data_IF_975645999290
#
_entry.id   IF_975645999290
#
_cell.length_a   1.000
_cell.length_b   1.000
_cell.length_c   1.000
_cell.angle_alpha   90.00
_cell.angle_beta   90.00
_cell.angle_gamma   90.00
#
_symmetry.space_group_name_H-M   'P 1'
#
loop_
_entity.id
_entity.type
_entity.pdbx_description
1 polymer ?
#
# COMPACT_ATOMS: atom_id res chain seq x y z
N UNK A 1 13.82 7.32 -10.89
CA UNK A 1 14.55 6.52 -10.55
C UNK A 1 14.62 5.71 -10.74
N UNK A 2 14.31 4.26 -11.49
CA UNK A 2 13.90 3.30 -11.36
C UNK A 2 14.32 2.52 -10.36
N UNK A 3 13.36 1.76 -9.66
CA UNK A 3 13.98 0.71 -8.31
C UNK A 3 14.58 -0.21 -9.43
N UNK A 4 15.91 -0.63 -8.93
CA UNK A 4 16.94 -1.68 -9.29
C UNK A 4 15.63 -2.96 -9.07
N UNK A 5 16.00 -3.68 -10.67
CA UNK A 5 15.13 -5.23 -10.59
C UNK A 5 15.57 -5.66 -9.48
N UNK A 6 14.45 -6.73 -9.08
CA UNK A 6 14.61 -7.99 -7.67
C UNK A 6 15.65 -8.69 -8.07
N UNK A 7 16.95 -8.85 -7.43
CA UNK A 7 17.76 -9.78 -7.53
C UNK A 7 17.08 -11.21 -7.65
N UNK A 8 17.77 -12.34 -8.97
CA UNK A 8 16.81 -13.73 -8.39
C UNK A 8 17.19 -13.93 -7.14
N UNK A 9 18.22 -14.14 -6.42
CA UNK A 9 18.14 -14.27 -4.98
C UNK A 9 17.04 -14.00 -4.04
N UNK A 10 16.92 -12.74 -4.03
CA UNK A 10 15.51 -11.98 -3.31
C UNK A 10 14.20 -12.42 -4.00
N UNK A 11 14.33 -12.81 -5.26
CA UNK A 11 13.01 -13.16 -6.23
C UNK A 11 12.73 -14.40 -5.70
N UNK A 12 13.26 -15.54 -5.47
CA UNK A 12 13.49 -16.69 -4.83
C UNK A 12 13.14 -16.93 -3.86
N UNK A 13 13.74 -15.78 -2.44
CA UNK A 13 13.63 -15.66 -1.45
C UNK A 13 12.12 -15.08 -0.85
N UNK A 14 11.42 -14.11 -1.93
CA UNK A 14 10.15 -13.62 -1.87
C UNK A 14 8.97 -14.81 -2.35
N UNK A 15 9.36 -15.71 -3.08
CA UNK A 15 8.49 -17.18 -3.83
C UNK A 15 8.31 -18.02 -2.55
N UNK A 16 9.85 -18.43 -1.76
CA UNK A 16 9.68 -19.16 -0.33
C UNK A 16 8.01 -18.43 0.43
N UNK A 17 8.67 -17.33 0.36
CA UNK A 17 7.96 -16.80 1.88
C UNK A 17 6.76 -16.87 1.88
N UNK A 18 5.73 -16.68 0.46
CA UNK A 18 4.68 -16.81 -0.11
C UNK A 18 4.22 -17.81 0.56
N UNK A 19 5.20 -18.58 0.65
CA UNK A 19 4.41 -20.28 1.41
C UNK A 19 4.49 -20.89 2.90
N UNK A 20 5.54 -19.61 3.20
CA UNK A 20 6.16 -19.73 4.44
C UNK A 20 4.93 -19.33 5.80
N UNK A 21 4.68 -20.04 6.53
CA UNK A 21 3.38 -20.24 7.65
C UNK A 21 3.71 -18.68 8.62
N UNK A 22 4.93 -18.69 9.06
CA UNK A 22 5.89 -17.80 10.02
C UNK A 22 5.43 -16.71 9.17
N UNK A 23 5.99 -16.14 8.25
CA UNK A 23 5.84 -15.13 6.76
C UNK A 23 4.74 -14.91 6.76
N UNK A 24 3.80 -15.43 6.25
CA UNK A 24 2.33 -14.98 6.49
C UNK A 24 1.68 -14.72 7.47
N UNK A 25 2.10 -15.13 8.69
CA UNK A 25 1.04 -15.07 10.07
C UNK A 25 1.71 -13.72 10.69
N UNK A 26 3.24 -13.23 10.12
CA UNK A 26 3.58 -11.68 10.73
C UNK A 26 2.50 -10.93 9.34
N UNK A 27 2.79 -11.04 8.46
CA UNK A 27 1.67 -10.19 7.52
C UNK A 27 0.51 -10.13 7.76
N UNK A 28 -0.30 -11.02 8.23
CA UNK A 28 -1.52 -10.96 8.65
C UNK A 28 -1.82 -10.19 10.01
N UNK A 29 -0.69 -10.46 10.82
CA UNK A 29 -0.85 -10.29 11.98
C UNK A 29 -0.35 -8.17 12.16
N UNK A 30 -0.04 -7.57 10.81
CA UNK A 30 0.22 -6.35 10.72
C UNK A 30 -0.74 -5.65 9.70
N UNK A 31 -2.05 -6.67 9.60
CA UNK A 31 -3.49 -5.76 8.80
C UNK A 31 -4.48 -5.67 9.63
N UNK A 32 -4.90 -4.68 9.81
CA UNK A 32 -5.92 -4.43 10.28
C UNK A 32 -6.89 -3.39 9.60
N UNK A 33 -8.58 -4.46 10.19
CA UNK A 33 -9.77 -3.59 9.59
C UNK A 33 -9.95 -2.72 10.41
N UNK A 34 -10.99 -1.87 9.64
CA UNK A 34 -11.65 -0.63 10.14
C UNK A 34 -12.98 -0.47 9.56
N UNK A 35 -14.26 -0.45 10.55
CA UNK A 35 -15.19 -0.75 10.50
C UNK A 35 -15.76 0.95 9.38
N UNK A 36 -16.54 0.80 8.49
CA UNK A 36 -16.72 1.96 7.78
C UNK A 36 -15.82 2.25 6.45
N UNK A 37 -14.37 1.45 6.73
CA UNK A 37 -13.51 1.46 5.65
C UNK A 37 -13.54 0.07 4.94
N UNK A 38 -13.31 0.04 3.33
CA UNK A 38 -13.37 -0.84 2.66
C UNK A 38 -11.62 -1.30 2.40
N UNK A 39 -10.70 -0.52 2.65
CA UNK A 39 -9.57 -0.86 2.62
C UNK A 39 -9.28 -1.68 4.25
N UNK A 40 -8.15 -2.84 3.99
CA UNK A 40 -7.67 -3.58 5.18
C UNK A 40 -6.18 -2.43 4.88
N UNK A 41 -6.02 -2.10 6.64
CA UNK A 41 -4.82 -1.34 7.00
C UNK A 41 -3.30 -2.05 6.95
N UNK A 42 -2.24 -1.46 6.69
CA UNK A 42 -1.13 -2.22 7.09
C UNK A 42 -0.77 -1.41 8.12
N UNK A 43 -0.30 -1.49 9.09
CA UNK A 43 -0.01 -1.20 10.45
C UNK A 43 1.18 -0.94 11.17
N UNK A 44 2.04 -1.65 10.37
CA UNK A 44 3.36 -2.07 10.16
C UNK A 44 4.80 -0.96 10.05
N UNK A 45 6.03 -1.69 9.13
CA UNK A 45 7.08 -0.63 8.77
C UNK A 45 6.43 0.36 7.81
N UNK A 46 6.91 1.38 7.46
CA UNK A 46 6.60 2.39 5.91
C UNK A 46 8.13 2.82 5.78
N UNK A 47 8.02 2.63 4.47
CA UNK A 47 8.84 3.50 3.65
C UNK A 47 8.87 4.79 3.37
N UNK A 48 10.24 5.63 3.01
CA UNK A 48 10.14 7.04 2.98
C UNK A 48 9.41 7.57 1.57
N UNK A 49 8.56 6.51 0.81
CA UNK A 49 7.63 6.46 -0.10
C UNK A 49 6.16 6.73 0.30
N UNK A 50 6.12 6.34 1.97
CA UNK A 50 4.42 6.02 2.44
C UNK A 50 4.13 4.54 2.12
N UNK A 51 4.76 3.57 1.56
CA UNK A 51 3.86 1.82 1.20
C UNK A 51 4.56 1.37 2.31
N UNK A 52 3.70 0.28 3.09
CA UNK A 52 4.25 -0.52 3.94
C UNK A 52 5.34 -1.45 3.57
N UNK A 53 6.04 -1.69 4.47
CA UNK A 53 6.79 -3.15 4.33
C UNK A 53 7.19 -4.01 5.06
N UNK A 54 7.43 -4.94 4.72
CA UNK A 54 7.39 -6.47 5.26
C UNK A 54 9.20 -7.16 5.24
N UNK A 55 9.35 -7.20 6.05
CA UNK A 55 10.93 -8.18 5.93
C UNK A 55 10.29 -9.66 6.14
N UNK A 56 10.81 -10.13 4.66
CA UNK A 56 10.62 -11.59 4.48
C UNK A 56 12.28 -12.79 4.64
N UNK A 57 12.98 -12.53 5.25
CA UNK A 57 13.78 -13.21 5.59
C UNK A 57 15.13 -12.93 5.07
N UNK A 58 16.08 -13.38 4.98
CA UNK A 58 17.33 -13.70 4.62
C UNK A 58 17.35 -14.11 2.94
N UNK A 59 18.00 -13.71 2.26
CA UNK A 59 18.87 -14.69 0.89
C UNK A 59 19.88 -15.02 0.97
N UNK A 60 19.84 -16.55 0.10
CA UNK A 60 21.13 -17.06 0.19
C UNK A 60 22.30 -16.38 -0.18
N UNK A 61 22.22 -15.08 -0.38
CA UNK A 61 24.16 -14.56 -0.15
C UNK A 61 23.73 -14.16 0.79
N UNK A 62 22.94 -14.47 2.12
CA UNK A 62 23.11 -13.75 3.55
C UNK A 62 22.01 -12.31 3.53
N UNK A 63 21.70 -11.19 2.44
CA UNK A 63 21.41 -10.45 2.36
C UNK A 63 19.65 -10.42 3.16
N UNK A 64 19.44 -9.84 3.80
CA UNK A 64 18.07 -9.26 4.36
C UNK A 64 17.32 -8.74 2.96
N UNK A 65 15.90 -9.20 2.88
CA UNK A 65 15.10 -9.38 1.94
C UNK A 65 13.66 -8.77 2.65
N UNK A 66 13.49 -7.25 2.10
CA UNK A 66 11.87 -6.73 2.53
C UNK A 66 11.60 -6.16 1.32
N UNK A 67 10.02 -6.47 1.13
CA UNK A 67 9.03 -6.25 0.28
C UNK A 67 8.45 -4.94 0.59
N UNK A 68 7.46 -4.90 -0.50
CA UNK A 68 6.49 -3.75 -0.18
C UNK A 68 5.06 -4.56 0.10
N UNK A 69 4.50 -4.19 1.36
CA UNK A 69 3.78 -5.21 2.21
C UNK A 69 2.31 -5.52 1.12
N UNK A 70 2.03 -4.17 -0.13
CA UNK A 70 1.01 -4.87 -0.94
C UNK A 70 1.47 -5.48 -2.42
N UNK A 71 2.67 -5.70 -2.29
CA UNK A 71 3.28 -6.76 -3.18
C UNK A 71 3.76 -8.36 -2.78
N UNK A 72 3.39 -8.15 -1.64
CA UNK A 72 3.53 -9.88 -0.43
C UNK A 72 1.89 -10.13 -0.70
N UNK A 73 1.06 -9.02 -0.25
CA UNK A 73 -0.49 -9.40 -0.47
C UNK A 73 -0.41 -9.83 -1.81
N UNK A 74 -0.58 -9.19 -2.64
CA UNK A 74 -0.58 -9.84 -4.11
C UNK A 74 -0.66 -10.80 -4.41
N UNK A 75 0.84 -11.31 -3.91
CA UNK A 75 1.73 -12.91 -3.96
C UNK A 75 1.08 -13.63 -3.40
N UNK A 76 0.24 -13.60 -2.64
CA UNK A 76 -0.94 -14.38 -1.54
C UNK A 76 -1.87 -14.46 -2.18
N UNK A 77 -2.51 -13.61 -2.64
CA UNK A 77 -4.12 -13.60 -2.85
C UNK A 77 -4.07 -13.75 -4.42
N UNK A 78 -3.22 -14.03 -5.43
CA UNK A 78 -3.02 -14.01 -6.94
C UNK A 78 -2.14 -15.24 -7.60
N UNK A 79 -1.16 -15.74 -6.32
CA UNK A 79 0.09 -16.32 -6.53
C UNK A 79 1.41 -15.84 -6.96
N UNK A 80 2.19 -16.74 -7.47
CA UNK A 80 3.60 -15.90 -7.37
C UNK A 80 3.99 -15.56 -9.00
N UNK A 81 3.28 -16.90 -9.67
CA UNK A 81 3.48 -16.18 -11.32
C UNK A 81 2.88 -14.99 -11.82
N UNK A 82 1.49 -14.38 -11.11
CA UNK A 82 0.83 -13.01 -11.33
C UNK A 82 1.58 -11.95 -11.02
N UNK A 83 2.31 -12.29 -9.59
CA UNK A 83 3.73 -11.20 -8.96
C UNK A 83 4.61 -11.02 -9.59
N UNK A 84 5.00 -12.19 -10.58
CA UNK A 84 6.12 -12.36 -11.27
C UNK A 84 5.99 -11.27 -12.63
N UNK A 85 5.03 -11.63 -13.21
CA UNK A 85 4.14 -10.95 -14.25
C UNK A 85 3.72 -9.26 -14.27
N UNK A 86 3.96 -8.98 -12.88
CA UNK A 86 3.42 -7.82 -12.81
C UNK A 86 4.70 -6.61 -12.25
N UNK A 87 4.76 -5.80 -13.35
CA UNK A 87 6.04 -5.06 -13.36
C UNK A 87 5.62 -3.68 -11.92
N UNK A 88 4.19 -3.27 -11.67
CA UNK A 88 3.45 -2.74 -11.16
C UNK A 88 2.10 -3.79 -10.95
N UNK A 89 2.12 -3.34 -8.96
CA UNK A 89 0.58 -3.52 -8.28
C UNK A 89 0.19 -2.42 -8.07
N UNK A 90 -0.56 -1.92 -9.44
CA UNK A 90 -1.37 -0.20 -8.82
C UNK A 90 -2.79 -0.63 -7.70
N UNK A 91 -3.23 0.56 -6.61
CA UNK A 91 -4.15 0.08 -6.12
C UNK A 91 -5.65 1.14 -7.19
N UNK A 92 -6.83 0.22 -6.69
CA UNK A 92 -7.68 1.05 -6.89
C UNK A 92 -8.00 2.41 -6.63
N UNK A 93 -7.58 2.56 -5.01
CA UNK A 93 -7.94 3.56 -3.60
C UNK A 93 -6.91 4.14 -3.71
N UNK A 94 -5.80 4.25 -4.19
CA UNK A 94 -4.80 5.25 -4.49
C UNK A 94 -4.13 5.64 -2.54
N UNK A 95 -4.61 4.39 -1.64
CA UNK A 95 -3.78 4.14 -0.45
C UNK A 95 -2.91 3.61 -0.48
N UNK A 96 -1.58 3.90 -0.51
CA UNK A 96 -0.57 3.22 -0.21
C UNK A 96 -0.13 2.08 0.98
N UNK A 97 -0.82 2.07 2.05
CA UNK A 97 -1.39 1.19 2.83
C UNK A 97 -2.15 0.26 2.60
N UNK A 98 -3.34 0.00 1.73
CA UNK A 98 -4.29 -0.79 1.57
C UNK A 98 -3.57 -1.88 1.20
N UNK A 99 -4.32 -3.81 1.92
CA UNK A 99 -3.98 -4.11 1.88
C UNK A 99 -4.87 -5.38 1.46
N UNK A 100 -6.72 -4.81 1.05
CA UNK A 100 -7.32 -5.46 0.44
C UNK A 100 -7.16 -5.85 -1.01
N UNK A 101 -7.52 -7.06 -1.10
CA UNK A 101 -7.01 -7.99 -2.83
C UNK A 101 -7.49 -7.39 -3.92
N UNK A 102 -8.99 -6.78 -3.15
CA UNK A 102 -10.33 -6.43 -4.50
C UNK A 102 -9.43 -5.03 -4.84
N UNK A 103 -8.59 -3.99 -4.45
CA UNK A 103 -8.14 -3.08 -4.99
C UNK A 103 -6.84 -2.59 -5.44
N UNK A 104 -6.53 -3.97 -5.50
CA UNK A 104 -4.95 -4.18 -6.52
C UNK A 104 -5.51 -5.00 -7.78
N UNK A 105 -5.00 -4.42 -8.78
CA UNK A 105 -4.64 -4.86 -10.03
C UNK A 105 -2.70 -4.98 -10.96
N UNK A 106 -3.37 -5.48 -11.67
CA UNK A 106 -1.80 -5.49 -12.03
C UNK A 106 -1.63 -4.42 -13.07
N UNK A 107 -0.80 -4.19 -13.22
CA UNK A 107 -0.23 -2.69 -14.35
C UNK A 107 1.05 -2.68 -14.45
N UNK A 108 1.30 -1.57 -15.97
CA UNK A 108 2.48 -1.35 -16.23
C UNK A 108 3.25 0.22 -15.65
N UNK A 109 4.00 0.75 -15.53
CA UNK A 109 4.83 1.78 -15.30
C UNK A 109 3.86 2.85 -16.06
N UNK A 110 3.64 2.56 -16.91
CA UNK A 110 2.71 3.85 -17.93
C UNK A 110 1.20 3.58 -17.70
N UNK A 111 0.77 2.75 -17.15
CA UNK A 111 -0.79 2.86 -16.97
C UNK A 111 -0.78 3.36 -15.23
N UNK A 112 0.15 3.26 -14.41
CA UNK A 112 0.19 3.28 -12.85
C UNK A 112 0.86 5.51 -13.02
N UNK A 113 1.49 5.72 -14.06
CA UNK A 113 1.35 7.04 -14.14
C UNK A 113 0.96 8.34 -14.74
N UNK A 114 -0.14 7.33 -15.94
CA UNK A 114 -1.34 8.06 -16.03
C UNK A 114 -2.56 8.09 -15.56
N UNK A 115 -2.62 6.99 -15.09
CA UNK A 115 -4.12 6.56 -13.38
C UNK A 115 -3.29 7.73 -11.92
N UNK A 116 -2.39 8.00 -11.85
CA UNK A 116 -1.67 9.21 -11.42
C UNK A 116 -2.49 10.57 -11.86
N UNK A 117 -1.79 10.80 -13.12
CA UNK A 117 -2.27 12.03 -13.47
C UNK A 117 -3.53 12.13 -13.47
N UNK A 118 -4.68 11.23 -13.85
CA UNK A 118 -5.93 11.70 -14.29
C UNK A 118 -6.04 11.80 -12.56
N UNK A 119 -5.88 11.12 -11.42
CA UNK A 119 -6.57 10.67 -10.21
C UNK A 119 -6.18 11.77 -9.03
N UNK A 120 -4.80 12.40 -9.04
CA UNK A 120 -3.84 13.45 -8.41
C UNK A 120 -4.76 14.95 -8.37
N UNK A 121 -6.27 15.25 -9.09
CA UNK A 121 -6.82 16.23 -9.13
C UNK A 121 -8.20 15.92 -8.45
N UNK A 122 -8.70 14.70 -8.15
CA UNK A 122 -9.77 14.01 -7.29
C UNK A 122 -9.58 14.90 -5.72
N UNK A 123 -10.89 15.60 -5.70
CA UNK A 123 -11.28 16.25 -4.51
C UNK A 123 -11.47 15.28 -3.20
N UNK A 124 -10.51 15.63 -1.83
CA UNK A 124 -10.30 14.94 -1.16
C UNK A 124 -9.83 13.45 -1.40
N UNK A 125 -9.44 12.94 -2.57
CA UNK A 125 -8.68 12.06 -2.92
C UNK A 125 -7.33 11.99 -1.85
N UNK A 126 -6.60 10.07 -1.82
CA UNK A 126 -5.62 10.64 -0.80
C UNK A 126 -4.28 10.73 -1.91
N UNK A 127 -4.19 11.13 -2.84
CA UNK A 127 -2.93 11.89 -3.59
C UNK A 127 -2.86 13.34 -3.49
N UNK A 128 -4.06 13.66 -2.76
CA UNK A 128 -4.39 14.96 -2.55
C UNK A 128 -4.10 15.28 -1.41
N UNK A 129 -3.59 14.54 -0.34
CA UNK A 129 -3.56 14.96 1.23
C UNK A 129 -2.12 15.57 1.45
N UNK A 130 -2.39 17.04 2.13
CA UNK A 130 -1.61 17.91 2.52
C UNK A 130 -0.36 17.57 3.54
N UNK A 131 -0.52 15.83 3.92
CA UNK A 131 0.95 15.36 4.12
C UNK A 131 1.90 14.69 3.39
N UNK A 132 1.18 14.49 1.99
CA UNK A 132 1.83 13.96 0.70
C UNK A 132 1.66 12.32 1.10
N UNK A 133 2.20 11.66 0.61
CA UNK A 133 2.35 9.94 0.65
C UNK A 133 2.70 9.23 1.76
N UNK A 134 4.05 10.16 2.56
CA UNK A 134 4.17 9.33 3.72
C UNK A 134 3.53 9.97 5.20
N UNK A 135 3.35 11.28 5.10
CA UNK A 135 2.67 11.68 6.14
C UNK A 135 1.42 10.91 6.08
N UNK A 136 0.45 11.01 5.20
CA UNK A 136 -0.57 10.36 5.09
C UNK A 136 -0.39 8.80 5.61
N UNK A 137 0.23 8.39 5.10
CA UNK A 137 0.68 6.84 5.43
C UNK A 137 1.10 6.61 6.98
N UNK A 138 1.48 7.46 7.52
CA UNK A 138 2.34 7.38 8.65
C UNK A 138 0.81 7.67 10.04
N UNK A 139 -0.14 8.94 9.47
CA UNK A 139 -1.03 9.51 10.06
C UNK A 139 -2.28 8.66 10.47
N UNK A 140 -2.68 7.52 8.29
CA UNK A 140 -3.18 6.53 9.31
C UNK A 140 -2.73 5.31 9.84
N UNK A 141 -1.48 5.29 9.58
CA UNK A 141 -0.99 4.02 10.27
C UNK A 141 -1.75 4.34 11.66
N UNK A 142 -1.23 5.32 12.47
CA UNK A 142 -0.36 5.75 13.67
C UNK A 142 -2.32 5.67 14.20
N UNK A 143 -3.17 6.07 13.67
CA UNK A 143 -4.75 6.12 14.26
C UNK A 143 -5.27 4.56 13.93
N UNK A 144 -4.78 3.70 13.26
CA UNK A 144 -5.60 2.41 13.48
C UNK A 144 -4.91 1.76 14.27
N UNK A 145 -3.86 2.06 14.88
CA UNK A 145 -2.88 1.45 15.97
C UNK A 145 -3.31 2.08 16.81
N UNK A 146 -3.52 3.30 17.60
CA UNK A 146 -4.14 4.01 18.47
C UNK A 146 -5.45 3.91 18.68
N UNK A 147 -6.53 3.42 17.82
CA UNK A 147 -7.61 2.83 17.66
C UNK A 147 -8.75 4.43 17.91
N UNK A 148 -7.79 5.50 17.19
CA UNK A 148 -8.37 6.44 16.82
C UNK A 148 -9.63 6.71 15.35
N UNK A 149 -10.33 7.29 15.51
CA UNK A 149 -11.71 7.81 14.73
C UNK A 149 -10.98 8.03 13.21
N UNK A 150 -11.00 7.26 12.20
CA UNK A 150 -10.10 7.12 11.25
C UNK A 150 -10.86 8.46 10.20
N UNK A 151 -12.08 8.69 10.25
CA UNK A 151 -12.49 9.68 9.34
C UNK A 151 -11.75 11.42 10.26
N UNK A 152 -11.56 11.39 11.21
CA UNK A 152 -11.27 12.53 11.64
C UNK A 152 -9.55 12.66 10.74
N UNK A 153 -8.94 11.70 10.92
CA UNK A 153 -7.55 11.28 10.65
C UNK A 153 -7.82 12.11 9.06
N UNK A 154 -8.24 11.03 8.43
CA UNK A 154 -8.36 11.43 6.77
C UNK A 154 -8.76 12.92 6.44
N UNK A 155 -9.74 13.41 6.77
CA UNK A 155 -10.44 14.61 6.90
C UNK A 155 -9.06 15.55 7.45
N UNK A 156 -8.20 15.78 8.25
CA UNK A 156 -7.25 16.50 8.84
C UNK A 156 -6.27 16.86 7.71
N UNK A 157 -6.26 15.52 6.57
CA UNK A 157 -5.38 15.46 5.83
C UNK A 157 -5.76 16.34 4.55
N UNK A 158 -7.20 17.10 4.43
CA UNK A 158 -8.08 17.34 3.08
C UNK A 158 -8.08 18.63 3.51
N UNK A 159 -7.44 19.55 2.39
CA UNK A 159 -7.66 20.93 2.28
C UNK A 159 -9.06 21.58 2.56
N UNK A 160 -8.59 22.55 3.20
CA UNK A 160 -9.91 23.74 3.10
C UNK A 160 -11.14 23.65 2.15
N UNK A 161 -10.29 24.29 0.72
CA UNK A 161 -10.89 24.20 -0.42
C UNK A 161 -11.58 22.84 -1.29
N UNK A 162 -11.34 21.62 -0.20
CA UNK A 162 -11.92 20.57 -0.29
C UNK A 162 -12.90 20.20 0.19
N UNK A 163 -12.31 20.63 2.09
CA UNK A 163 -13.47 20.04 2.83
C UNK A 163 -14.79 21.23 2.76
N UNK A 164 -14.34 22.68 1.99
CA UNK A 164 -16.19 22.95 2.01
C UNK A 164 -16.14 23.41 0.54
N UNK A 165 -16.26 22.91 -0.42
CA UNK A 165 -17.18 22.59 -1.35
C UNK A 165 -18.14 22.55 -1.31
N UNK A 166 -19.15 23.61 -1.62
CA UNK A 166 -20.60 23.80 -1.36
C UNK A 166 -21.17 23.23 -2.37
N UNK A 167 -22.16 22.10 -2.15
CA UNK A 167 -22.83 21.35 -3.13
C UNK A 167 -23.53 22.32 -4.61
N UNK A 168 -23.03 22.43 -5.20
CA UNK A 168 -23.37 23.66 -6.41
C UNK A 168 -24.99 23.24 -6.76
N UNK A 169 -25.62 21.74 -6.63
CA UNK A 169 -26.38 21.42 -6.92
C UNK A 169 -26.99 20.49 -5.78
N UNK A 170 -27.96 20.91 -5.23
CA UNK A 170 -29.13 20.12 -4.58
C UNK A 170 -29.97 18.81 -5.49
#
# INVERSE_FOLDING_TARGET
MSAAPITPAAARRLRCALSEADVVERYRAKTARVDGHSCLFWIGAVSGRGHGRLWVGTDEDGRNVAVIAHRFGYGLAHGWDALAGAPVVTHACDNPLCQEPGHWRAGTHTDNRLEWAWRRHQLAGPLRDLRGARGRALAVRDAVRDGRPLDDVLTAGTSEGDRDQLPLWC
#
